data_IF_299364758889
#
_entry.id   IF_299364758889
#
_cell.length_a   1.000
_cell.length_b   1.000
_cell.length_c   1.000
_cell.angle_alpha   90.00
_cell.angle_beta   90.00
_cell.angle_gamma   90.00
#
_symmetry.space_group_name_H-M   'P 1'
#
loop_
_entity.id
_entity.type
_entity.pdbx_description
1 polymer ?
#
# COMPACT_ATOMS: atom_id res chain seq x y z
N UNK A 1 -6.51 -2.27 18.46
CA UNK A 1 -5.82 -2.49 17.66
C UNK A 1 -6.44 -3.17 16.59
N UNK A 2 -6.35 -3.48 15.23
CA UNK A 2 -7.55 -4.38 14.56
C UNK A 2 -8.77 -4.84 15.16
N UNK A 3 -8.25 -5.55 16.11
CA UNK A 3 -9.12 -6.28 16.97
C UNK A 3 -10.22 -5.29 17.97
N UNK A 4 -10.42 -3.60 17.71
CA UNK A 4 -11.72 -3.07 17.85
C UNK A 4 -12.83 -3.00 17.36
N UNK A 5 -12.51 -3.03 15.99
CA UNK A 5 -13.51 -2.76 14.59
C UNK A 5 -13.92 -3.83 14.17
N UNK A 6 -15.45 -4.16 13.80
CA UNK A 6 -15.72 -4.90 13.33
C UNK A 6 -15.35 -4.91 11.60
N UNK A 7 -15.27 -5.69 10.21
CA UNK A 7 -14.79 -5.45 9.28
C UNK A 7 -15.53 -4.43 8.74
N UNK A 8 -16.76 -4.66 8.74
CA UNK A 8 -17.71 -3.48 8.34
C UNK A 8 -17.42 -1.99 8.16
N UNK A 9 -17.36 -1.95 9.72
CA UNK A 9 -17.27 -0.78 10.36
C UNK A 9 -15.39 -0.11 9.75
N UNK A 10 -14.62 -1.07 9.81
CA UNK A 10 -13.02 -0.69 9.50
C UNK A 10 -13.01 -0.50 7.89
N UNK A 11 -14.01 -1.16 7.07
CA UNK A 11 -13.84 -0.71 5.67
C UNK A 11 -14.67 0.61 5.11
N UNK A 12 -15.54 0.20 6.24
CA UNK A 12 -16.51 2.39 6.14
C UNK A 12 -15.76 3.48 6.59
N UNK A 13 -15.36 3.43 7.41
CA UNK A 13 -13.78 3.88 8.32
C UNK A 13 -13.40 4.63 7.58
N UNK A 14 -12.77 3.71 6.47
CA UNK A 14 -11.52 3.88 5.50
C UNK A 14 -11.87 5.14 4.79
N UNK A 15 -10.77 6.09 4.61
CA UNK A 15 -10.82 7.47 3.97
C UNK A 15 -9.09 7.67 3.53
N UNK A 16 -9.22 8.36 2.00
CA UNK A 16 -8.49 8.82 1.52
C UNK A 16 -7.72 9.85 2.57
N UNK A 17 -6.22 9.89 2.57
CA UNK A 17 -5.91 10.76 3.41
C UNK A 17 -4.99 11.58 2.75
N UNK A 18 -4.65 12.84 2.29
CA UNK A 18 -3.38 13.72 1.64
C UNK A 18 -2.48 14.06 2.38
N UNK A 19 -3.16 14.73 3.72
CA UNK A 19 -2.51 15.73 4.36
C UNK A 19 -1.89 14.07 5.77
N UNK A 20 -0.24 13.84 5.58
CA UNK A 20 0.07 12.89 6.60
C UNK A 20 1.44 13.72 7.19
N UNK A 21 1.16 13.01 8.54
CA UNK A 21 2.67 13.81 9.24
C UNK A 21 3.87 12.77 9.62
N UNK A 22 4.55 13.41 9.38
CA UNK A 22 6.54 12.64 9.70
C UNK A 22 6.34 11.59 10.53
N UNK A 23 5.35 11.73 11.79
CA UNK A 23 5.34 10.65 12.75
C UNK A 23 4.38 9.64 12.53
N UNK A 24 4.40 8.57 12.85
CA UNK A 24 3.81 7.37 12.87
C UNK A 24 3.01 7.07 14.50
N UNK A 25 1.56 6.65 14.69
CA UNK A 25 1.19 6.42 15.79
C UNK A 25 1.80 5.13 16.48
N UNK A 26 2.10 4.39 15.71
CA UNK A 26 2.52 2.52 15.58
C UNK A 26 4.00 2.52 15.53
N UNK A 27 4.80 1.70 15.81
CA UNK A 27 5.81 1.15 15.60
C UNK A 27 6.23 0.43 14.16
N UNK A 28 7.26 0.39 13.50
CA UNK A 28 7.56 -0.47 12.83
C UNK A 28 7.62 -1.66 12.58
N UNK A 29 7.34 -2.43 13.65
CA UNK A 29 7.27 -3.71 13.61
C UNK A 29 5.87 -3.93 13.90
N UNK A 30 4.84 -3.33 14.15
CA UNK A 30 4.08 -3.35 14.06
C UNK A 30 2.81 -3.27 12.64
N UNK A 31 3.97 -2.64 11.72
CA UNK A 31 3.92 -1.84 10.73
C UNK A 31 4.00 -3.33 9.75
N UNK A 32 5.16 -3.86 9.74
CA UNK A 32 5.58 -5.10 9.69
C UNK A 32 4.77 -6.48 9.87
N UNK A 33 4.04 -6.41 10.80
CA UNK A 33 3.07 -7.62 11.23
C UNK A 33 1.72 -7.35 10.58
N UNK A 34 1.44 -6.38 10.47
CA UNK A 34 0.21 -5.91 9.89
C UNK A 34 0.00 -6.22 8.33
N UNK A 35 1.35 -6.13 8.01
CA UNK A 35 1.58 -6.16 6.61
C UNK A 35 1.94 -7.73 5.67
N UNK A 36 2.39 -8.38 6.64
CA UNK A 36 2.49 -9.72 7.03
C UNK A 36 1.60 -10.68 6.95
N UNK A 37 0.30 -10.38 8.02
CA UNK A 37 -0.69 -10.78 8.09
C UNK A 37 -1.86 -10.76 6.47
N UNK A 38 -1.84 -9.81 6.38
CA UNK A 38 -2.23 -8.69 4.75
C UNK A 38 -2.32 -9.83 3.66
N UNK A 39 -0.56 -10.01 3.75
CA UNK A 39 0.00 -11.20 2.89
C UNK A 39 -0.46 -12.95 3.35
N UNK A 40 -0.86 -12.91 4.27
CA UNK A 40 -1.05 -14.56 4.81
C UNK A 40 -2.48 -15.20 4.47
N UNK A 41 -3.19 -14.03 5.09
CA UNK A 41 -4.91 -13.96 4.55
C UNK A 41 -5.91 -13.42 3.41
N UNK A 42 -4.92 -13.17 2.94
CA UNK A 42 -5.69 -12.59 1.60
C UNK A 42 -5.26 -14.08 0.48
N UNK A 43 -6.71 -14.41 0.02
CA UNK A 43 -6.62 -15.47 -0.77
C UNK A 43 -5.90 -15.23 -2.27
N UNK A 44 -5.51 -15.74 -3.18
CA UNK A 44 -4.88 -16.11 -3.94
C UNK A 44 -5.92 -16.87 -5.10
N UNK A 45 -5.68 -16.73 -6.35
CA UNK A 45 -5.93 -17.86 -7.30
C UNK A 45 -5.04 -18.92 -7.53
N UNK A 46 -5.87 -20.06 -7.04
CA UNK A 46 -5.15 -21.44 -7.15
C UNK A 46 -3.56 -21.51 -5.55
N UNK A 47 -4.39 -20.45 -5.13
CA UNK A 47 -2.69 -19.99 -3.75
C UNK A 47 -1.48 -19.81 -4.18
N UNK A 48 -1.33 -18.94 -5.78
CA UNK A 48 -0.42 -19.11 -6.55
C UNK A 48 0.68 -17.98 -5.29
N UNK A 49 -0.28 -17.01 -4.59
CA UNK A 49 0.58 -16.14 -4.02
C UNK A 49 1.56 -15.42 -4.37
N UNK A 50 1.71 -14.58 -5.81
CA UNK A 50 2.31 -13.73 -6.23
C UNK A 50 2.02 -12.67 -6.18
N UNK A 51 1.91 -12.57 -5.18
CA UNK A 51 1.99 -10.42 -4.43
C UNK A 51 2.86 -10.28 -3.76
N UNK A 52 4.04 -9.78 -3.93
CA UNK A 52 5.22 -9.17 -3.51
C UNK A 52 5.15 -7.57 -2.86
N UNK A 53 5.16 -7.72 -1.58
CA UNK A 53 5.19 -5.92 -1.21
C UNK A 53 6.60 -5.80 -0.67
N UNK A 54 6.95 -4.71 -0.95
CA UNK A 54 7.85 -3.64 -0.16
C UNK A 54 7.73 -2.72 0.57
N UNK A 55 8.09 -2.40 1.96
CA UNK A 55 8.07 -1.87 2.49
C UNK A 55 8.87 -0.58 3.15
N UNK A 56 8.65 0.50 2.67
CA UNK A 56 9.74 1.71 2.88
C UNK A 56 9.85 2.47 4.12
N UNK A 57 10.38 2.26 4.91
CA UNK A 57 10.24 3.18 6.34
C UNK A 57 11.20 4.45 6.34
N UNK A 58 10.86 4.99 6.97
CA UNK A 58 11.96 6.62 7.09
C UNK A 58 12.78 7.15 6.12
N UNK A 59 14.06 6.93 6.51
CA UNK A 59 15.18 7.40 5.10
C UNK A 59 14.89 6.68 3.56
N UNK A 60 14.49 5.62 3.70
CA UNK A 60 13.86 4.50 2.52
C UNK A 60 12.94 5.29 1.60
N UNK A 61 11.88 5.23 2.16
CA UNK A 61 10.56 6.61 1.59
C UNK A 61 11.22 7.80 1.06
N UNK A 62 12.18 8.35 2.04
CA UNK A 62 12.54 9.64 1.08
C UNK A 62 13.00 9.54 -0.25
N UNK A 63 14.27 8.59 -0.30
CA UNK A 63 15.06 8.41 -1.03
C UNK A 63 14.19 8.19 -2.17
N UNK A 64 13.72 7.08 -1.97
CA UNK A 64 12.23 6.66 -2.93
C UNK A 64 11.75 7.84 -3.99
N UNK A 65 10.98 8.95 -3.17
CA UNK A 65 10.22 9.82 -3.81
C UNK A 65 11.42 11.11 -4.19
N UNK A 66 12.47 11.04 -3.77
CA UNK A 66 13.53 12.07 -4.00
C UNK A 66 13.72 11.43 -5.20
N UNK A 67 13.85 10.27 -5.86
CA UNK A 67 13.46 9.63 -7.74
C UNK A 67 12.99 9.98 -7.84
N UNK A 68 11.69 9.82 -7.88
CA UNK A 68 10.40 9.90 -8.37
C UNK A 68 10.39 11.86 -8.81
N UNK A 69 10.59 12.78 -7.66
CA UNK A 69 10.86 13.40 -7.94
C UNK A 69 11.65 14.55 -9.22
N UNK A 70 13.10 13.76 -8.87
CA UNK A 70 13.79 13.93 -10.07
C UNK A 70 12.92 13.54 -11.35
N UNK A 71 13.26 12.38 -11.85
CA UNK A 71 12.39 12.33 -12.69
C UNK A 71 11.08 13.38 -12.88
N UNK A 72 10.27 13.43 -11.69
CA UNK A 72 9.17 14.61 -12.33
C UNK A 72 9.83 15.92 -12.96
N UNK A 73 11.15 16.26 -12.57
CA UNK A 73 11.54 17.65 -12.76
C UNK A 73 11.95 18.17 -14.78
N UNK A 74 12.03 16.62 -15.15
CA UNK A 74 12.22 16.56 -16.52
C UNK A 74 10.80 16.90 -17.64
N UNK A 75 9.77 16.38 -16.91
CA UNK A 75 8.63 16.76 -17.10
C UNK A 75 7.39 17.83 -17.15
N UNK A 76 7.59 17.84 -15.81
CA UNK A 76 6.92 19.29 -14.85
C UNK A 76 7.12 20.78 -15.20
N UNK A 77 6.35 21.43 -15.30
CA UNK A 77 6.89 23.14 -15.22
C UNK A 77 6.87 23.39 -14.12
N UNK A 78 8.13 24.07 -13.88
CA UNK A 78 8.30 24.80 -12.74
C UNK A 78 7.08 25.42 -11.78
N UNK A 79 6.29 25.98 -12.30
CA UNK A 79 5.38 26.62 -11.54
C UNK A 79 3.89 25.59 -11.50
N UNK A 80 4.45 24.20 -12.08
CA UNK A 80 3.43 23.40 -11.50
C UNK A 80 3.82 22.56 -10.45
N UNK A 81 4.58 22.90 -9.77
CA UNK A 81 5.31 21.89 -8.96
C UNK A 81 4.16 21.42 -7.02
N UNK A 82 4.24 20.63 -7.35
CA UNK A 82 3.11 19.96 -6.38
C UNK A 82 3.69 20.56 -4.75
N UNK A 83 2.91 21.28 -3.81
CA UNK A 83 3.45 21.41 -2.56
C UNK A 83 3.02 20.28 -1.48
N UNK A 84 2.74 19.11 -2.23
CA UNK A 84 2.27 18.13 -1.34
C UNK A 84 3.64 17.65 -0.52
N UNK A 85 3.30 17.43 0.87
CA UNK A 85 3.63 17.03 1.69
C UNK A 85 4.09 15.43 1.06
N UNK A 86 5.23 14.90 1.13
CA UNK A 86 5.75 13.27 1.11
C UNK A 86 5.01 12.50 2.24
N UNK A 87 5.06 11.18 2.35
CA UNK A 87 4.23 10.45 3.71
C UNK A 87 5.65 9.84 4.23
N UNK A 88 5.55 9.31 6.12
CA UNK A 88 6.82 8.61 6.24
C UNK A 88 6.74 7.23 5.43
N UNK A 89 5.42 6.66 5.69
CA UNK A 89 5.41 5.23 4.77
C UNK A 89 5.25 4.74 3.00
N UNK A 90 5.75 4.28 1.92
CA UNK A 90 5.09 3.84 1.40
C UNK A 90 5.39 2.18 1.02
N UNK A 91 4.00 1.45 0.86
CA UNK A 91 3.80 0.46 0.54
C UNK A 91 3.81 -0.18 -1.18
N UNK A 92 5.08 -0.41 -1.97
CA UNK A 92 4.98 -0.72 -3.16
C UNK A 92 4.42 -2.18 -3.37
N UNK A 93 3.82 -2.17 -4.12
CA UNK A 93 2.65 -3.49 -4.25
C UNK A 93 3.30 -4.37 -5.67
N UNK A 94 4.12 -5.65 -5.77
CA UNK A 94 3.94 -5.70 -7.19
C UNK A 94 3.84 -7.43 -7.43
N UNK A 95 3.95 -7.87 -8.29
CA UNK A 95 3.81 -9.18 -8.81
C UNK A 95 4.92 -9.70 -9.23
N UNK A 96 4.77 -11.12 -8.73
CA UNK A 96 6.07 -11.93 -9.66
C UNK A 96 6.28 -12.78 -10.74
N UNK A 97 5.99 -12.29 -11.88
CA UNK A 97 5.59 -12.87 -13.03
C UNK A 97 5.96 -13.93 -13.36
N UNK A 98 7.04 -14.49 -12.77
CA UNK A 98 7.56 -15.83 -13.42
C UNK A 98 6.54 -16.71 -12.04
N UNK A 99 5.94 -16.69 -11.24
CA UNK A 99 4.84 -17.35 -10.86
C UNK A 99 3.73 -17.17 -11.77
N UNK A 100 3.09 -16.60 -12.56
CA UNK A 100 1.96 -16.18 -13.35
C UNK A 100 2.35 -17.30 -14.46
N UNK A 101 3.53 -16.89 -15.21
CA UNK A 101 3.90 -18.00 -16.27
C UNK A 101 3.67 -19.22 -15.65
N UNK A 102 4.03 -19.41 -14.67
CA UNK A 102 4.08 -21.25 -14.29
C UNK A 102 2.66 -21.86 -14.02
N UNK A 103 1.87 -20.91 -13.85
CA UNK A 103 0.54 -21.47 -13.70
C UNK A 103 -0.37 -21.35 -15.37
N UNK A 104 0.18 -20.30 -16.02
CA UNK A 104 -0.56 -20.30 -17.35
C UNK A 104 -0.19 -21.84 -17.58
N UNK A 105 1.39 -22.04 -17.92
CA UNK A 105 1.72 -23.25 -18.24
C UNK A 105 1.08 -24.86 -17.52
N UNK A 106 1.11 -24.94 -16.10
CA UNK A 106 0.46 -25.77 -15.47
C UNK A 106 -0.99 -26.00 -15.84
N UNK A 107 -1.79 -24.93 -15.98
CA UNK A 107 -3.37 -24.57 -16.29
C UNK A 107 -3.51 -24.16 -17.61
N UNK A 108 -3.17 -24.46 -18.62
CA UNK A 108 -3.29 -24.03 -20.22
C UNK A 108 -4.56 -23.55 -20.60
N UNK A 109 -5.67 -23.84 -19.79
CA UNK A 109 -6.85 -23.72 -19.94
C UNK A 109 -7.57 -22.56 -19.27
N UNK A 110 -6.71 -21.99 -18.52
CA UNK A 110 -7.44 -20.50 -17.62
C UNK A 110 -5.79 -20.01 -17.78
N UNK A 111 -5.27 -20.17 -19.18
CA UNK A 111 -3.86 -19.07 -19.18
C UNK A 111 -3.87 -17.49 -19.26
N UNK A 112 -4.91 -17.10 -20.67
CA UNK A 112 -6.05 -16.25 -20.24
C UNK A 112 -6.28 -15.42 -19.05
N UNK A 113 -6.33 -16.08 -18.31
CA UNK A 113 -7.15 -15.65 -16.50
C UNK A 113 -5.94 -14.94 -15.91
N UNK A 114 -4.68 -15.72 -15.42
CA UNK A 114 -3.95 -15.42 -14.31
C UNK A 114 -3.11 -14.17 -14.88
N UNK A 115 -3.53 -13.71 -15.62
CA UNK A 115 -3.18 -11.91 -15.53
C UNK A 115 -3.87 -10.97 -15.09
N UNK A 116 -5.18 -11.62 -15.15
CA UNK A 116 -6.41 -10.42 -14.38
C UNK A 116 -6.47 -11.41 -13.07
N UNK A 117 -6.17 -12.27 -12.60
CA UNK A 117 -6.69 -12.79 -11.43
C UNK A 117 -5.58 -11.97 -10.49
N UNK A 118 -4.23 -12.12 -11.11
CA UNK A 118 -3.39 -11.47 -10.18
C UNK A 118 -3.68 -9.52 -9.91
N UNK A 119 -4.30 -9.08 -11.34
CA UNK A 119 -4.66 -7.96 -11.13
C UNK A 119 -5.97 -8.00 -9.61
N UNK A 120 -6.79 -8.87 -9.65
CA UNK A 120 -7.88 -8.82 -8.63
C UNK A 120 -7.11 -8.77 -7.17
N UNK A 121 -6.11 -10.00 -6.91
CA UNK A 121 -5.19 -10.40 -5.80
C UNK A 121 -4.71 -9.34 -5.23
N UNK A 122 -4.06 -8.26 -6.06
CA UNK A 122 -3.70 -6.82 -5.49
C UNK A 122 -4.68 -6.30 -5.03
N UNK A 123 -5.35 -5.81 -6.03
CA UNK A 123 -6.71 -5.00 -5.09
C UNK A 123 -6.78 -5.42 -3.90
N UNK A 124 -7.32 -6.97 -3.90
CA UNK A 124 -7.66 -7.63 -2.53
C UNK A 124 -6.99 -6.99 -1.12
N UNK A 125 -5.24 -7.04 -1.83
CA UNK A 125 -4.31 -6.60 -0.88
C UNK A 125 -4.02 -5.50 -0.26
N UNK A 126 -4.20 -4.30 -1.68
CA UNK A 126 -4.68 -3.26 -1.44
C UNK A 126 -5.35 -2.36 -0.13
N UNK A 127 -6.80 -3.32 -0.59
CA UNK A 127 -8.18 -3.14 -0.02
C UNK A 127 -7.87 -3.15 1.62
N UNK A 128 -7.52 -4.73 2.16
CA UNK A 128 -7.03 -5.42 2.99
C UNK A 128 -6.17 -4.08 3.89
N UNK A 129 -4.70 -4.03 3.63
CA UNK A 129 -3.77 -3.13 4.00
C UNK A 129 -4.19 -1.55 4.16
N UNK A 130 -5.34 -1.08 3.28
CA UNK A 130 -5.80 0.18 3.82
C UNK A 130 -6.91 -0.08 4.89
N UNK A 131 -7.54 -1.14 4.96
CA UNK A 131 -9.02 -0.86 5.98
C UNK A 131 -7.94 -1.39 7.51
N UNK A 132 -6.98 -2.41 7.13
CA UNK A 132 -6.67 -2.83 8.91
C UNK A 132 -5.92 -1.85 9.71
N UNK A 133 -5.53 -0.63 9.37
CA UNK A 133 -5.36 0.07 10.20
C UNK A 133 -4.90 1.57 10.15
N UNK A 134 -6.41 2.40 8.95
CA UNK A 134 -6.53 2.90 8.00
C UNK A 134 -5.80 4.58 8.44
N UNK A 135 -4.53 4.68 7.07
CA UNK A 135 -3.90 6.18 7.55
C UNK A 135 -3.77 6.90 7.77
N UNK A 136 -4.66 7.12 9.02
CA UNK A 136 -5.22 8.10 10.31
C UNK A 136 -3.90 7.36 11.13
N UNK A 137 -3.72 6.33 11.28
CA UNK A 137 -2.94 5.95 12.25
C UNK A 137 -1.25 5.85 11.93
N UNK A 138 -0.68 5.79 10.64
CA UNK A 138 0.31 5.78 10.01
C UNK A 138 1.01 7.12 10.27
N UNK A 139 -0.08 7.83 9.93
CA UNK A 139 0.29 9.28 9.78
C UNK A 139 -0.80 10.61 9.93
N UNK A 140 -1.46 10.78 10.95
CA UNK A 140 -2.30 11.66 11.69
C UNK A 140 -2.58 12.84 10.38
N UNK A 141 -3.56 13.81 10.00
CA UNK A 141 -3.71 14.74 9.58
C UNK A 141 -2.64 15.80 10.70
N UNK A 142 -1.93 16.67 10.20
CA UNK A 142 -2.23 17.79 11.27
C UNK A 142 -3.02 18.39 12.06
N UNK A 143 -2.72 18.50 13.38
CA UNK A 143 -3.95 18.96 14.10
C UNK A 143 -4.77 20.31 13.64
N UNK A 144 -5.94 19.90 13.60
CA UNK A 144 -6.16 21.32 13.35
C UNK A 144 -5.77 22.36 15.08
N UNK A 145 -5.16 22.79 15.03
CA UNK A 145 -4.45 23.97 15.73
C UNK A 145 -6.01 24.62 16.40
N UNK A 146 -6.62 24.32 17.03
CA UNK A 146 -7.89 25.25 17.64
C UNK A 146 -6.60 26.24 18.07
N UNK A 147 -7.00 27.29 17.87
CA UNK A 147 -7.10 28.85 17.55
C UNK A 147 -7.54 28.82 18.85
N UNK A 148 -6.92 28.94 19.89
CA UNK A 148 -6.92 29.97 21.59
C UNK A 148 -6.67 31.43 20.74
#
# INVERSE_FOLDING_TARGET
MADKLSYLEAVHNRRRIYQLNRSSLISDDMIEEIIHQAIEDIPSSFNSQSTRLVVLLKEDHYKFWNVGLEGLKAIVPADSWPKTGLCKLLVLFYKDPKVISELQVKFAIYADRFPLWSEHMSGMHQLAICSTGGWRFWCQPPALQSSA
#
